data_IF_336937267275
#
_entry.id   IF_336937267275
#
_cell.length_a   1.000
_cell.length_b   1.000
_cell.length_c   1.000
_cell.angle_alpha   90.00
_cell.angle_beta   90.00
_cell.angle_gamma   90.00
#
_symmetry.space_group_name_H-M   'P 1'
#
loop_
_entity.id
_entity.type
_entity.pdbx_description
1 polymer ?
#
# COMPACT_ATOMS: atom_id res chain seq x y z
N UNK A 1 -14.40 -13.53 -13.49
CA UNK A 1 -13.59 -11.92 -12.96
C UNK A 1 -12.45 -12.79 -13.17
N UNK A 2 -11.28 -11.83 -13.73
CA UNK A 2 -9.85 -12.32 -13.46
C UNK A 2 -9.17 -12.34 -12.11
N UNK A 3 -9.36 -13.41 -11.77
CA UNK A 3 -8.48 -13.45 -10.14
C UNK A 3 -6.69 -13.35 -10.28
N UNK A 4 -6.70 -11.97 -10.16
CA UNK A 4 -5.23 -11.42 -10.26
C UNK A 4 -4.59 -12.32 -9.15
N UNK A 5 -3.30 -13.05 -9.39
CA UNK A 5 -2.50 -13.54 -8.11
C UNK A 5 -2.27 -13.06 -7.06
N UNK A 6 -1.30 -11.77 -7.88
CA UNK A 6 -0.67 -10.63 -6.99
C UNK A 6 -1.61 -9.52 -6.97
N UNK A 7 -1.19 -8.92 -5.58
CA UNK A 7 -1.39 -7.23 -5.19
C UNK A 7 -0.38 -6.45 -5.22
N UNK A 8 -0.46 -5.32 -5.08
CA UNK A 8 0.33 -4.71 -4.44
C UNK A 8 -0.06 -3.87 -2.75
N UNK A 9 0.59 -3.94 -1.89
CA UNK A 9 0.72 -3.76 -0.78
C UNK A 9 1.22 -2.27 -0.92
N UNK A 10 0.44 -1.39 -1.03
CA UNK A 10 1.07 0.06 -0.49
C UNK A 10 1.02 0.24 0.86
N UNK A 11 2.17 1.48 1.24
CA UNK A 11 1.66 1.83 3.20
C UNK A 11 2.64 3.33 2.62
N UNK A 12 1.83 4.11 2.98
CA UNK A 12 1.82 5.79 3.36
C UNK A 12 2.04 6.30 4.37
N UNK A 13 3.07 7.23 4.69
CA UNK A 13 3.37 7.66 5.45
C UNK A 13 3.04 9.48 5.36
N UNK A 14 1.35 9.55 6.01
CA UNK A 14 0.48 10.82 5.87
C UNK A 14 1.70 12.02 5.93
N UNK A 15 2.99 11.69 6.67
CA UNK A 15 3.80 12.92 7.30
C UNK A 15 4.85 13.47 6.56
N UNK A 16 5.65 12.48 6.55
CA UNK A 16 6.61 12.55 5.20
C UNK A 16 6.68 12.29 3.81
N UNK A 17 4.38 11.87 3.48
CA UNK A 17 4.59 11.92 2.19
C UNK A 17 5.26 10.63 1.19
N UNK A 18 5.75 9.74 2.58
CA UNK A 18 6.87 8.68 1.80
C UNK A 18 5.95 7.30 0.98
N UNK A 19 6.06 7.24 0.10
CA UNK A 19 5.57 5.79 -0.26
C UNK A 19 5.71 4.60 -0.11
N UNK A 20 6.06 3.53 0.53
CA UNK A 20 6.82 1.88 0.81
C UNK A 20 6.01 1.28 -0.08
N UNK A 21 6.12 0.29 -0.97
CA UNK A 21 5.38 -0.94 -1.59
C UNK A 21 5.99 -2.09 -1.95
N UNK A 22 5.56 -3.27 -1.59
CA UNK A 22 6.04 -4.81 -1.96
C UNK A 22 4.79 -5.34 -2.80
N UNK A 23 5.40 -6.08 -4.26
CA UNK A 23 4.51 -6.90 -4.46
C UNK A 23 3.93 -7.95 -3.56
N UNK A 24 2.64 -8.61 -3.33
CA UNK A 24 2.17 -9.78 -2.54
C UNK A 24 1.47 -10.90 -3.38
N UNK A 25 1.08 -12.20 -2.27
CA UNK A 25 -0.15 -12.81 -2.79
C UNK A 25 -0.94 -11.99 -2.62
N UNK A 26 -2.39 -12.14 -3.35
CA UNK A 26 -3.44 -11.86 -2.59
C UNK A 26 -4.35 -12.68 -2.05
N UNK A 27 -3.69 -12.31 -0.69
CA UNK A 27 -4.12 -13.18 0.52
C UNK A 27 -4.04 -12.64 2.12
N UNK A 28 -4.88 -13.02 2.88
CA UNK A 28 -4.16 -11.97 3.99
C UNK A 28 -3.17 -12.41 4.80
N UNK A 29 -2.78 -13.69 4.61
CA UNK A 29 -1.70 -13.91 5.62
C UNK A 29 0.03 -13.40 4.95
N UNK A 30 -0.36 -13.72 3.22
CA UNK A 30 0.77 -12.88 2.49
C UNK A 30 0.48 -11.39 2.40
N UNK A 31 -0.06 -10.91 2.75
CA UNK A 31 -0.35 -9.24 2.61
C UNK A 31 -0.02 -8.88 4.34
N UNK A 32 -0.34 -9.70 5.32
CA UNK A 32 0.44 -9.00 6.45
C UNK A 32 1.71 -9.66 6.38
N UNK A 33 2.88 -10.50 5.82
CA UNK A 33 3.85 -10.99 5.48
C UNK A 33 4.65 -9.47 5.14
N UNK A 34 3.57 -9.41 3.99
CA UNK A 34 4.28 -7.94 3.17
C UNK A 34 3.99 -6.52 4.31
N UNK A 35 3.38 -6.39 4.76
CA UNK A 35 3.81 -5.55 6.04
C UNK A 35 4.40 -5.22 7.15
N UNK A 36 4.75 -6.74 7.26
CA UNK A 36 5.87 -6.45 8.51
C UNK A 36 7.30 -6.47 7.80
N UNK A 37 7.32 -6.96 6.17
CA UNK A 37 8.88 -6.74 5.74
C UNK A 37 8.95 -5.82 5.15
N UNK A 38 7.55 -4.48 4.75
CA UNK A 38 7.97 -3.15 4.72
C UNK A 38 8.71 -2.45 5.92
N UNK A 39 7.81 -2.54 7.26
CA UNK A 39 8.12 -2.31 8.56
C UNK A 39 9.95 -2.68 8.75
N UNK A 40 9.95 -3.67 8.88
CA UNK A 40 11.45 -4.26 9.57
C UNK A 40 12.42 -3.50 7.85
N UNK A 41 12.38 -3.92 6.83
CA UNK A 41 13.59 -2.88 5.42
C UNK A 41 13.43 -1.76 6.03
N UNK A 42 12.72 -0.91 6.63
CA UNK A 42 12.77 0.15 6.42
C UNK A 42 12.50 1.05 8.25
N UNK A 43 13.21 -0.24 9.24
CA UNK A 43 12.75 0.47 10.61
C UNK A 43 11.76 1.28 10.84
N UNK A 44 10.66 0.68 10.12
CA UNK A 44 9.35 2.09 10.44
C UNK A 44 8.61 1.67 11.78
N UNK A 45 8.60 3.12 12.51
CA UNK A 45 7.78 3.10 13.93
C UNK A 45 6.37 3.52 13.54
N UNK A 46 5.80 2.26 13.55
CA UNK A 46 4.14 2.40 13.12
C UNK A 46 3.27 3.04 14.56
N UNK A 47 2.99 4.50 14.19
CA UNK A 47 2.09 4.64 15.32
C UNK A 47 0.74 4.33 15.31
N UNK A 48 0.06 4.32 14.65
CA UNK A 48 -1.54 4.57 14.16
C UNK A 48 -0.89 3.54 12.48
N UNK A 49 -2.16 2.97 12.29
CA UNK A 49 -2.30 2.21 11.11
C UNK A 49 -3.59 2.37 10.25
N UNK A 50 -4.23 3.11 9.72
CA UNK A 50 -5.20 3.30 8.70
C UNK A 50 -5.44 2.09 7.24
N UNK A 51 -6.32 1.66 7.33
CA UNK A 51 -6.49 0.70 6.72
C UNK A 51 -8.10 0.50 5.72
N UNK A 52 -8.52 0.25 4.72
CA UNK A 52 -9.88 -0.29 4.25
C UNK A 52 -10.26 -1.70 4.51
N UNK A 53 -11.00 -1.74 4.42
CA UNK A 53 -12.34 -2.84 4.29
C UNK A 53 -11.85 -4.46 3.66
N UNK A 54 -10.85 -4.37 3.16
CA UNK A 54 -10.77 -5.10 1.91
C UNK A 54 -10.29 -6.67 2.76
N UNK A 55 -10.91 -7.59 2.00
CA UNK A 55 -10.94 -9.22 2.80
C UNK A 55 -8.92 -9.47 3.23
N UNK A 56 -8.32 -8.75 2.18
CA UNK A 56 -6.96 -9.24 2.54
C UNK A 56 -6.05 -8.47 3.71
N UNK A 57 -6.96 -7.72 4.10
CA UNK A 57 -6.50 -7.09 5.19
C UNK A 57 -6.77 -7.08 6.61
N UNK A 58 -7.42 -8.48 6.70
CA UNK A 58 -8.45 -9.11 8.01
C UNK A 58 -7.59 -9.09 9.40
N UNK A 59 -5.99 -9.99 8.54
CA UNK A 59 -5.04 -9.94 9.22
C UNK A 59 -3.90 -9.05 10.42
N UNK A 60 -4.14 -7.72 9.80
CA UNK A 60 -3.39 -6.88 9.95
C UNK A 60 -3.30 -6.18 11.58
N UNK A 61 -4.15 -6.83 12.14
CA UNK A 61 -4.50 -6.63 13.22
C UNK A 61 -3.57 -7.51 14.55
N UNK A 62 -2.60 -8.72 14.05
CA UNK A 62 -1.79 -9.38 14.64
C UNK A 62 -0.26 -8.38 14.09
N UNK A 63 -0.34 -7.44 13.37
CA UNK A 63 0.89 -6.58 13.41
C UNK A 63 1.14 -5.39 14.09
N UNK A 64 -0.48 -4.70 14.18
CA UNK A 64 -0.65 -3.32 14.88
C UNK A 64 -1.54 -3.43 15.81
N UNK A 65 -1.35 -3.52 17.11
CA UNK A 65 -2.22 -2.91 18.61
C UNK A 65 -3.91 -2.66 17.32
N UNK A 66 -4.71 -2.85 18.01
CA UNK A 66 -5.84 -3.16 17.91
C UNK A 66 -6.81 -1.39 18.00
N UNK A 67 -6.36 -1.04 19.07
CA UNK A 67 -6.31 0.47 19.66
C UNK A 67 -5.32 1.26 18.79
N UNK A 68 -4.63 0.95 17.60
CA UNK A 68 -4.02 2.35 16.76
C UNK A 68 -4.39 1.61 15.38
N UNK A 69 -4.87 0.70 15.42
CA UNK A 69 -5.51 0.42 13.91
C UNK A 69 -7.06 0.64 13.51
N UNK A 70 -7.05 1.44 12.20
CA UNK A 70 -8.26 2.10 11.99
C UNK A 70 -8.57 1.97 10.65
N UNK A 71 -9.87 1.41 10.87
CA UNK A 71 -10.52 1.16 9.52
C UNK A 71 -11.71 1.93 9.55
N UNK A 72 -11.45 2.15 7.60
CA UNK A 72 -11.91 3.66 7.17
C UNK A 72 -13.79 3.56 6.82
N UNK A 73 -14.40 4.09 7.26
CA UNK A 73 -16.08 3.80 7.11
C UNK A 73 -16.56 3.26 6.14
N UNK A 74 -17.75 2.87 5.71
CA UNK A 74 -18.18 2.85 4.12
C UNK A 74 -18.55 4.14 4.23
N UNK A 75 -18.30 4.63 2.87
CA UNK A 75 -18.83 5.87 1.82
C UNK A 75 -18.08 6.89 2.18
N UNK A 76 -16.83 6.79 3.01
CA UNK A 76 -15.89 7.84 3.97
C UNK A 76 -14.85 7.99 2.89
N UNK A 77 -14.93 8.07 2.07
CA UNK A 77 -14.03 8.62 1.00
C UNK A 77 -12.89 9.32 1.34
N UNK A 78 -13.32 10.15 2.10
CA UNK A 78 -11.74 11.30 2.73
C UNK A 78 -10.64 11.22 3.24
N UNK A 79 -11.22 9.90 4.29
CA UNK A 79 -10.21 9.25 5.49
C UNK A 79 -9.15 8.69 4.39
N UNK A 80 -8.81 8.35 3.04
CA UNK A 80 -8.62 7.51 2.36
C UNK A 80 -7.82 8.86 1.07
N UNK A 81 -8.44 9.99 1.16
CA UNK A 81 -8.30 11.06 -0.23
C UNK A 81 -6.30 10.64 -0.50
N UNK A 82 -5.58 10.40 0.66
CA UNK A 82 -3.72 10.66 0.29
C UNK A 82 -3.51 9.53 0.05
N UNK A 83 -3.75 8.38 -0.32
CA UNK A 83 -3.90 7.01 -1.16
C UNK A 83 -4.23 6.97 -2.10
N UNK A 84 -5.73 7.37 -2.16
CA UNK A 84 -6.15 7.01 -3.55
C UNK A 84 -5.03 7.94 -4.39
N UNK A 85 -4.89 9.50 -4.36
CA UNK A 85 -3.95 9.88 -4.71
C UNK A 85 -2.73 9.13 -5.78
N UNK A 86 -2.03 8.85 -4.57
CA UNK A 86 -0.96 7.82 -4.21
C UNK A 86 -1.57 6.59 -5.95
N UNK A 87 -2.47 5.57 -5.60
CA UNK A 87 -2.81 4.97 -5.95
C UNK A 87 -3.49 5.61 -7.52
N UNK A 88 -3.20 6.77 -7.98
CA UNK A 88 -3.77 7.67 -9.38
C UNK A 88 -2.36 7.46 -9.78
N UNK A 89 -1.36 7.83 -9.39
CA UNK A 89 0.27 8.17 -9.76
C UNK A 89 0.38 6.87 -9.91
N UNK A 90 0.10 5.51 -9.30
CA UNK A 90 0.91 4.20 -9.72
C UNK A 90 -0.08 4.00 -10.79
N UNK A 91 -1.70 4.42 -11.48
CA UNK A 91 -2.09 3.69 -12.15
C UNK A 91 -1.72 4.29 -13.54
N UNK A 92 -0.70 4.88 -14.04
CA UNK A 92 0.28 5.95 -14.73
C UNK A 92 0.92 4.79 -15.06
N UNK A 93 1.32 4.22 -14.55
CA UNK A 93 2.69 2.66 -14.45
C UNK A 93 1.60 1.31 -14.81
N UNK A 94 0.90 1.47 -14.46
CA UNK A 94 -0.08 -0.06 -13.90
C UNK A 94 -1.60 0.63 -14.46
N UNK A 95 -1.70 0.41 -15.39
CA UNK A 95 -2.74 1.01 -16.38
C UNK A 95 -3.85 0.00 -15.74
N UNK A 96 -5.49 0.32 -15.46
CA UNK A 96 -6.12 -0.34 -15.26
C UNK A 96 -7.15 -1.89 -16.16
N UNK A 97 -6.92 -3.29 -15.56
CA UNK A 97 -7.45 -4.21 -16.28
C UNK A 97 -5.96 -4.71 -16.77
N UNK A 98 -5.06 -4.16 -15.95
CA UNK A 98 -3.69 -4.72 -16.11
C UNK A 98 -3.59 -5.77 -14.87
N UNK A 99 -3.25 -7.42 -15.35
CA UNK A 99 -2.54 -8.18 -14.38
C UNK A 99 -1.23 -7.67 -13.62
N UNK A 100 -1.77 -7.61 -12.26
CA UNK A 100 -0.07 -7.29 -11.10
C UNK A 100 0.71 -8.76 -11.45
N UNK A 101 0.17 -9.58 -12.36
CA UNK A 101 0.98 -11.01 -12.44
C UNK A 101 2.42 -10.76 -13.23
N UNK A 102 1.83 -9.93 -14.31
CA UNK A 102 2.97 -9.32 -15.71
C UNK A 102 4.36 -8.49 -14.78
N UNK A 103 4.28 -8.01 -13.68
CA UNK A 103 5.36 -7.35 -13.20
C UNK A 103 6.11 -8.02 -12.77
N UNK A 104 7.68 -7.80 -12.25
CA UNK A 104 8.61 -8.26 -11.48
C UNK A 104 8.68 -7.05 -10.18
N UNK A 105 9.76 -7.58 -9.18
CA UNK A 105 9.98 -7.11 -7.85
C UNK A 105 10.67 -5.63 -8.40
N UNK A 106 11.01 -5.37 -9.17
CA UNK A 106 12.21 -5.06 -9.72
C UNK A 106 11.47 -3.94 -10.56
N UNK A 107 10.43 -3.92 -11.49
CA UNK A 107 9.68 -3.17 -11.90
C UNK A 107 8.56 -2.20 -11.29
N UNK A 108 8.22 -2.93 -10.04
CA UNK A 108 7.51 -2.28 -9.02
C UNK A 108 8.45 -1.57 -8.33
N UNK A 109 9.90 -1.97 -8.17
CA UNK A 109 10.79 -0.54 -7.24
C UNK A 109 11.21 0.11 -7.51
N UNK A 110 11.33 -0.08 -9.18
CA UNK A 110 11.78 1.37 -10.09
C UNK A 110 10.14 2.05 -10.17
N UNK A 111 9.29 1.68 -9.83
CA UNK A 111 8.18 2.79 -10.46
C UNK A 111 7.68 3.40 -8.81
N UNK A 112 7.63 2.72 -7.42
CA UNK A 112 7.93 3.32 -6.48
C UNK A 112 9.07 4.21 -6.10
N UNK A 113 10.07 4.55 -6.88
CA UNK A 113 11.30 5.27 -6.62
C UNK A 113 10.99 6.27 -6.97
N UNK A 114 10.14 6.29 -8.67
CA UNK A 114 10.57 7.38 -9.12
C UNK A 114 8.67 8.33 -8.91
N UNK A 115 7.65 7.47 -8.28
CA UNK A 115 6.62 8.31 -7.47
C UNK A 115 6.92 8.82 -6.25
N UNK A 116 8.05 8.15 -5.32
CA UNK A 116 8.33 9.09 -4.34
C UNK A 116 9.59 10.62 -4.88
N UNK A 117 10.71 10.25 -5.95
CA UNK A 117 10.87 11.22 -6.49
C UNK A 117 10.27 11.99 -6.75
N UNK A 118 9.24 12.18 -7.28
CA UNK A 118 8.26 13.17 -7.68
C UNK A 118 7.19 13.89 -6.12
N UNK A 119 7.27 13.27 -5.62
CA UNK A 119 6.07 13.33 -4.25
C UNK A 119 7.47 14.75 -3.32
N UNK A 120 8.23 14.33 -3.14
CA UNK A 120 9.32 15.12 -2.80
C UNK A 120 9.89 16.33 -3.39
N UNK A 121 10.10 16.02 -4.92
CA UNK A 121 9.87 17.63 -5.85
C UNK A 121 8.06 18.54 -5.34
N UNK A 122 7.36 18.21 -5.27
CA UNK A 122 6.03 18.43 -5.12
C UNK A 122 5.65 19.12 -3.78
N UNK A 123 6.46 18.55 -2.81
CA UNK A 123 6.51 18.75 -1.22
C UNK A 123 7.36 19.67 -0.45
N UNK A 124 8.00 20.70 -1.57
CA UNK A 124 8.84 21.70 -0.71
C UNK A 124 7.89 23.03 -1.57
#
# INVERSE_FOLDING_TARGET
KREDKYCLVTLLDRKSRRLYSVRSLKTSLAVKKSLIKIIENNALKIKTLTIDNDSENVLLHEVINQNNLYKCDAYCSYQKGSIENIHRHIRRYIAKGISMDKFSDDQIQIMINRINEYLLLISK
#
